data_IF_913496546415
#
_entry.id   IF_913496546415
#
_cell.length_a   1.000
_cell.length_b   1.000
_cell.length_c   1.000
_cell.angle_alpha   90.00
_cell.angle_beta   90.00
_cell.angle_gamma   90.00
#
_symmetry.space_group_name_H-M   'P 1'
#
loop_
_entity.id
_entity.type
_entity.pdbx_description
1 polymer ?
#
# COMPACT_ATOMS: atom_id res chain seq x y z
N UNK A 1 6.94 7.02 7.62
CA UNK A 1 5.63 6.84 7.03
C UNK A 1 5.52 8.56 6.25
N UNK A 2 5.60 8.06 4.60
CA UNK A 2 5.85 9.00 3.68
C UNK A 2 4.94 9.46 3.22
N UNK A 3 4.44 10.92 2.62
CA UNK A 3 3.57 11.62 2.44
C UNK A 3 2.72 11.00 1.67
N UNK A 4 1.24 11.43 1.78
CA UNK A 4 -0.09 10.95 1.38
C UNK A 4 -0.35 9.38 1.14
N UNK A 5 0.66 9.06 2.18
CA UNK A 5 0.61 7.77 2.60
C UNK A 5 -0.37 7.43 3.60
N UNK A 6 -1.48 6.14 3.43
CA UNK A 6 -2.49 6.22 4.32
C UNK A 6 -2.78 4.60 4.66
N UNK A 7 -2.79 4.74 5.97
CA UNK A 7 -3.20 3.04 6.64
C UNK A 7 -4.62 2.91 6.74
N UNK A 8 -5.04 2.02 6.01
CA UNK A 8 -7.25 2.05 6.24
C UNK A 8 -7.13 0.91 7.47
N UNK A 9 -8.53 0.79 7.92
CA UNK A 9 -8.87 0.14 9.15
C UNK A 9 -8.34 -1.58 9.25
N UNK A 10 -8.39 -1.10 10.68
CA UNK A 10 -7.84 -2.54 10.83
C UNK A 10 -6.64 -3.25 10.53
N UNK A 11 -5.80 -2.48 9.34
CA UNK A 11 -4.20 -2.56 8.84
C UNK A 11 -2.96 -2.97 10.14
N UNK A 12 -2.20 -3.91 10.46
CA UNK A 12 -1.09 -3.36 11.14
C UNK A 12 -0.06 -3.37 11.29
N UNK A 13 0.92 -2.35 11.48
CA UNK A 13 2.11 -1.81 11.09
C UNK A 13 3.12 -2.58 11.97
N UNK A 14 4.47 -3.35 12.00
CA UNK A 14 4.82 -3.56 13.26
C UNK A 14 6.53 -3.82 12.64
N UNK A 15 7.75 -3.34 13.84
CA UNK A 15 8.97 -3.39 13.04
C UNK A 15 9.46 -3.72 14.56
N UNK A 16 10.48 -4.76 14.05
CA UNK A 16 11.47 -5.22 15.20
C UNK A 16 12.54 -4.21 15.46
N UNK A 17 13.42 -4.45 16.22
CA UNK A 17 14.55 -3.91 16.93
C UNK A 17 15.68 -3.68 15.73
N UNK A 18 15.65 -2.21 15.51
CA UNK A 18 16.76 -2.47 14.60
C UNK A 18 16.14 -2.65 13.13
N UNK A 19 14.98 -2.90 13.00
CA UNK A 19 14.69 -3.02 11.43
C UNK A 19 13.19 -2.65 11.66
N UNK A 20 13.08 -1.38 11.55
CA UNK A 20 11.77 -0.53 11.05
C UNK A 20 10.99 -0.55 9.49
N UNK A 21 9.91 -1.23 9.73
CA UNK A 21 8.84 -1.03 8.60
C UNK A 21 8.65 0.36 7.96
N UNK A 22 9.18 0.75 6.73
CA UNK A 22 9.30 2.07 6.01
C UNK A 22 8.44 1.51 4.89
N UNK A 23 7.48 3.09 5.06
CA UNK A 23 6.36 3.27 4.08
C UNK A 23 6.95 4.34 3.31
N UNK A 24 7.14 5.00 1.79
CA UNK A 24 7.50 5.94 1.26
C UNK A 24 6.37 6.42 0.97
N UNK A 25 6.36 7.88 0.03
CA UNK A 25 5.41 8.13 -0.54
C UNK A 25 3.84 7.67 -1.40
N UNK A 26 3.05 8.20 -0.65
CA UNK A 26 1.53 7.53 -2.10
C UNK A 26 1.26 6.40 -1.45
N UNK A 27 2.04 5.48 -0.37
CA UNK A 27 1.64 4.19 -0.35
C UNK A 27 0.31 4.25 0.15
N UNK A 28 -0.67 2.51 -0.51
CA UNK A 28 -1.79 2.79 0.64
C UNK A 28 -1.95 1.33 0.79
N UNK A 29 -1.81 1.01 2.51
CA UNK A 29 -2.39 -0.09 3.09
C UNK A 29 -3.45 -0.28 3.22
N UNK A 30 -4.19 -0.97 2.46
CA UNK A 30 -5.05 -1.71 2.40
C UNK A 30 -6.00 -2.37 4.17
N UNK A 31 -7.25 -2.38 3.91
CA UNK A 31 -7.99 -2.87 4.93
C UNK A 31 -7.36 -4.48 5.61
N UNK A 32 -7.03 -3.96 7.04
CA UNK A 32 -6.19 -5.69 7.12
C UNK A 32 -5.34 -6.06 6.95
N UNK A 33 -4.59 -5.25 5.95
CA UNK A 33 -3.09 -5.92 5.74
C UNK A 33 -2.31 -5.34 7.17
N UNK A 34 -1.07 -6.71 6.95
CA UNK A 34 -0.54 -6.63 7.97
C UNK A 34 1.09 -6.83 7.27
N UNK A 35 2.26 -6.06 7.99
CA UNK A 35 3.17 -5.11 7.15
C UNK A 35 4.39 -5.63 8.61
N UNK A 36 5.32 -6.38 8.17
CA UNK A 36 6.21 -6.36 9.58
C UNK A 36 7.54 -6.07 8.93
N UNK A 37 8.27 -5.63 9.52
CA UNK A 37 9.68 -5.21 8.92
C UNK A 37 9.88 -5.35 7.93
N UNK A 38 9.39 -4.53 7.50
CA UNK A 38 9.27 -4.60 5.73
C UNK A 38 9.41 -3.18 4.66
N UNK A 39 10.35 -3.10 3.70
CA UNK A 39 10.44 -1.75 3.18
C UNK A 39 9.41 -1.58 1.90
N UNK A 40 8.38 -0.63 1.93
CA UNK A 40 7.74 0.00 0.90
C UNK A 40 7.54 1.02 0.27
N UNK A 41 8.03 0.80 -1.06
CA UNK A 41 8.37 1.72 -1.91
C UNK A 41 7.12 3.38 -2.06
N UNK A 42 7.42 3.77 -2.84
CA UNK A 42 6.84 4.86 -3.36
C UNK A 42 5.51 4.23 -4.23
N UNK A 43 4.73 4.82 -4.09
CA UNK A 43 3.72 4.58 -4.75
C UNK A 43 2.96 2.76 -4.67
N UNK A 44 3.02 2.29 -4.12
CA UNK A 44 2.35 0.26 -3.67
C UNK A 44 1.66 0.57 -3.14
N UNK A 45 0.55 0.01 -3.68
CA UNK A 45 -0.49 -1.09 -3.36
C UNK A 45 -0.83 -2.22 -3.08
N UNK A 46 -0.62 -1.71 -1.16
CA UNK A 46 -0.86 -3.14 -0.23
C UNK A 46 -2.19 -3.44 -0.64
N UNK A 47 -2.54 -4.57 -1.14
CA UNK A 47 -3.97 -4.92 -1.21
C UNK A 47 -4.71 -5.39 0.44
N UNK A 48 -6.57 -5.59 0.27
CA UNK A 48 -6.73 -6.01 1.65
C UNK A 48 -6.44 -7.36 2.34
N UNK A 49 -5.99 -7.43 3.16
CA UNK A 49 -5.46 -8.39 4.09
C UNK A 49 -4.76 -9.17 3.39
N UNK A 50 -3.60 -7.98 2.93
CA UNK A 50 -2.63 -8.86 2.61
C UNK A 50 -1.22 -8.91 3.75
N UNK A 51 -0.40 -9.62 3.35
CA UNK A 51 0.17 -10.06 4.67
C UNK A 51 2.38 -9.78 3.90
N UNK A 52 2.83 -9.14 4.58
CA UNK A 52 4.58 -8.66 4.06
C UNK A 52 5.10 -9.03 5.26
N UNK A 53 5.93 -10.12 4.76
CA UNK A 53 6.43 -10.24 5.86
C UNK A 53 8.24 -9.95 5.85
N UNK A 54 8.77 -10.14 7.08
CA UNK A 54 10.08 -9.32 7.08
C UNK A 54 11.16 -9.16 6.63
N UNK A 55 11.51 -8.14 6.84
CA UNK A 55 12.71 -7.86 5.56
C UNK A 55 12.55 -7.53 4.29
N UNK A 56 11.29 -8.11 3.94
CA UNK A 56 10.91 -7.91 2.27
C UNK A 56 10.76 -6.25 1.96
N UNK A 57 11.32 -6.23 0.71
CA UNK A 57 11.60 -5.05 -0.37
C UNK A 57 10.38 -4.78 -1.41
N UNK A 58 9.12 -4.64 -1.25
CA UNK A 58 8.39 -4.01 -2.33
C UNK A 58 8.82 -2.73 -3.38
N UNK A 59 9.58 -3.24 -4.48
CA UNK A 59 9.80 -2.24 -5.02
C UNK A 59 8.42 -1.32 -5.73
N UNK A 60 9.18 0.12 -5.94
CA UNK A 60 8.09 1.31 -6.34
C UNK A 60 6.83 1.08 -7.23
N UNK A 61 5.76 1.57 -7.32
CA UNK A 61 4.24 0.90 -8.00
C UNK A 61 3.76 -0.19 -7.98
N UNK A 62 4.27 -1.41 -6.86
CA UNK A 62 3.96 -2.53 -7.14
C UNK A 62 2.73 -2.76 -6.31
N UNK A 63 2.09 -3.57 -6.81
CA UNK A 63 0.43 -3.92 -5.89
C UNK A 63 0.87 -5.18 -5.73
N UNK A 64 0.30 -5.40 -4.42
CA UNK A 64 0.18 -6.60 -3.79
C UNK A 64 -1.26 -7.07 -3.91
N UNK A 65 -1.99 -8.03 -4.24
CA UNK A 65 -3.15 -8.62 -3.99
C UNK A 65 -3.73 -8.54 -2.58
N UNK A 66 -5.83 -8.59 -2.92
CA UNK A 66 -5.82 -9.03 -1.91
C UNK A 66 -5.39 -10.22 -1.01
N UNK A 67 -5.06 -10.23 -0.12
CA UNK A 67 -4.89 -11.65 0.91
C UNK A 67 -3.89 -12.65 0.59
N UNK A 68 -2.91 -11.77 -0.19
CA UNK A 68 -1.70 -12.63 -0.99
C UNK A 68 -0.42 -12.51 0.48
N UNK A 69 0.54 -13.63 0.32
CA UNK A 69 1.43 -13.59 1.47
C UNK A 69 2.53 -13.14 0.96
N UNK A 70 3.55 -12.21 0.87
CA UNK A 70 4.75 -11.97 0.57
C UNK A 70 6.12 -12.07 1.46
N UNK A 71 7.24 -13.03 1.42
CA UNK A 71 7.99 -13.53 1.88
C UNK A 71 9.13 -13.10 1.01
N UNK A 72 9.13 -12.52 -0.03
CA UNK A 72 10.89 -12.68 -0.97
C UNK A 72 10.33 -10.52 -1.44
N UNK A 73 11.63 -10.61 -1.63
CA UNK A 73 11.33 -8.93 -2.33
C UNK A 73 10.96 -8.90 -3.84
N UNK A 74 10.30 -8.17 -3.90
CA UNK A 74 9.05 -7.89 -4.99
C UNK A 74 10.12 -6.65 -5.83
N UNK A 75 10.14 -7.09 -7.40
CA UNK A 75 10.59 -6.00 -8.12
C UNK A 75 9.80 -4.97 -8.28
N UNK A 76 10.21 -3.43 -8.89
CA UNK A 76 9.18 -2.37 -8.57
C UNK A 76 8.19 -2.58 -10.13
N UNK A 77 6.84 -2.01 -9.86
CA UNK A 77 5.85 -2.06 -10.95
C UNK A 77 5.39 -3.47 -11.07
N UNK A 78 5.78 -4.72 -10.32
CA UNK A 78 5.07 -5.97 -10.39
C UNK A 78 3.55 -6.25 -9.69
N UNK A 79 2.46 -6.94 -10.32
CA UNK A 79 1.71 -7.50 -9.31
C UNK A 79 1.76 -8.70 -8.91
N UNK A 80 1.18 -8.62 -7.36
CA UNK A 80 1.93 -10.42 -6.88
C UNK A 80 0.70 -10.49 -6.16
N UNK A 81 0.22 -11.53 -6.72
CA UNK A 81 -1.03 -12.82 -5.91
C UNK A 81 -0.46 -14.02 -5.33
N UNK A 82 -1.67 -14.60 -4.41
CA UNK A 82 -1.45 -15.95 -3.72
C UNK A 82 -0.55 -15.95 -2.81
N UNK A 83 -0.93 -17.76 -2.10
CA UNK A 83 0.14 -17.81 -1.01
C UNK A 83 1.00 -19.61 -1.47
N UNK A 84 2.41 -18.72 -1.25
CA UNK A 84 3.08 -17.88 -1.42
C UNK A 84 3.12 -17.35 -2.51
N UNK A 85 2.80 -15.59 -2.07
CA UNK A 85 2.79 -15.03 -3.34
C UNK A 85 4.00 -14.78 -4.35
N UNK A 86 3.20 -14.72 -5.68
CA UNK A 86 4.05 -14.74 -6.52
C UNK A 86 3.95 -13.44 -7.32
N UNK A 87 4.80 -12.81 -8.35
CA UNK A 87 5.32 -11.71 -9.37
C UNK A 87 4.12 -12.39 -10.19
N UNK A 88 2.98 -12.33 -11.13
CA UNK A 88 2.05 -12.80 -12.10
C UNK A 88 2.29 -11.51 -13.21
N UNK A 89 2.36 -10.60 -13.04
CA UNK A 89 2.73 -9.61 -14.19
C UNK A 89 3.24 -8.79 -14.07
N UNK A 90 3.84 -7.87 -14.49
CA UNK A 90 4.13 -6.23 -14.61
C UNK A 90 2.74 -5.49 -14.34
N UNK A 91 2.54 -4.60 -13.71
CA UNK A 91 1.83 -3.32 -13.60
C UNK A 91 1.96 -2.16 -14.72
N UNK A 92 1.29 -1.31 -15.58
CA UNK A 92 1.39 -0.31 -16.29
C UNK A 92 1.31 0.76 -15.48
N UNK A 93 2.09 1.61 -16.22
CA UNK A 93 2.43 2.90 -15.92
C UNK A 93 1.23 3.99 -15.21
N UNK A 94 -0.02 3.43 -15.99
CA UNK A 94 -1.64 3.44 -15.85
C UNK A 94 -1.90 3.66 -14.72
N UNK A 95 -1.58 2.19 -13.90
CA UNK A 95 -1.79 1.87 -12.80
C UNK A 95 -1.22 2.03 -11.77
N UNK A 96 0.43 2.55 -12.23
CA UNK A 96 1.22 2.99 -10.81
C UNK A 96 0.40 4.85 -10.54
N UNK A 97 -0.23 5.44 -12.33
CA UNK A 97 -0.39 6.61 -12.02
C UNK A 97 -1.57 6.66 -11.23
N UNK A 98 -2.48 5.73 -11.33
CA UNK A 98 -3.69 5.28 -10.90
C UNK A 98 -3.45 5.48 -8.84
N UNK A 99 -2.61 4.42 -8.84
CA UNK A 99 -2.24 4.20 -7.40
C UNK A 99 -2.08 5.67 -6.45
N UNK A 100 -1.02 6.30 -7.21
CA UNK A 100 -0.87 7.75 -6.91
C UNK A 100 -1.97 8.70 -6.57
N UNK A 101 -2.80 8.50 -7.81
CA UNK A 101 -4.33 9.45 -7.41
C UNK A 101 -4.77 9.05 -6.18
N UNK A 102 -5.24 7.45 -6.30
CA UNK A 102 -5.88 6.87 -5.12
C UNK A 102 -5.38 7.38 -3.46
N UNK A 103 -4.06 7.04 -3.46
CA UNK A 103 -3.44 7.75 -2.51
C UNK A 103 -3.43 9.46 -1.90
N UNK A 104 -3.70 10.30 -3.08
CA UNK A 104 -3.98 11.75 -3.06
C UNK A 104 -5.74 11.60 -2.49
N UNK A 105 -6.66 10.97 -3.27
CA UNK A 105 -7.75 10.87 -2.75
C UNK A 105 -8.10 10.64 -1.14
N UNK A 106 -6.99 9.71 -0.92
CA UNK A 106 -7.11 9.30 0.84
C UNK A 106 -6.91 10.56 1.41
N UNK A 107 -5.74 11.50 1.14
CA UNK A 107 -5.52 12.63 1.93
C UNK A 107 -6.42 13.65 1.66
N UNK A 108 -7.34 13.69 1.02
CA UNK A 108 -8.14 14.63 0.66
C UNK A 108 -9.73 14.33 2.02
N UNK A 109 -10.05 12.92 1.86
CA UNK A 109 -10.82 12.13 2.55
C UNK A 109 -10.42 12.22 4.10
N UNK A 110 -8.99 11.79 4.41
CA UNK A 110 -8.63 12.57 5.61
C UNK A 110 -8.72 13.97 6.23
N UNK A 111 -8.29 15.24 5.03
CA UNK A 111 -8.99 16.48 5.36
C UNK A 111 -10.23 16.52 5.95
N UNK A 112 -11.10 16.42 5.05
CA UNK A 112 -12.53 16.20 5.21
C UNK A 112 -13.32 15.78 6.48
N UNK A 113 -12.57 14.69 6.64
CA UNK A 113 -12.90 13.84 8.35
C UNK A 113 -12.38 14.54 9.19
N UNK A 114 -11.17 15.30 9.05
CA UNK A 114 -10.29 16.14 10.44
C UNK A 114 -11.58 17.54 10.65
N UNK A 115 -12.29 17.61 9.36
CA UNK A 115 -12.82 18.71 9.35
C UNK A 115 -11.78 20.34 8.61
N UNK A 116 -10.85 19.58 7.94
CA UNK A 116 -9.87 20.63 7.02
C UNK A 116 -9.63 20.36 5.32
N UNK A 117 -10.91 20.09 4.96
CA UNK A 117 -11.68 20.29 3.75
C UNK A 117 -12.92 20.10 3.64
N UNK A 118 -13.57 20.39 2.37
CA UNK A 118 -14.56 19.97 2.07
C UNK A 118 -15.17 18.51 0.86
N UNK A 119 -14.22 18.68 0.08
CA UNK A 119 -13.68 17.62 -0.68
C UNK A 119 -13.39 16.07 -0.18
N UNK A 120 -14.16 15.31 -0.58
CA UNK A 120 -13.81 13.83 -0.29
C UNK A 120 -13.00 13.05 -1.01
N UNK A 121 -12.85 13.74 -2.14
CA UNK A 121 -12.01 12.92 -3.22
C UNK A 121 -12.74 11.65 -4.37
N UNK A 122 -13.84 10.90 -3.19
CA UNK A 122 -14.30 9.89 -3.44
C UNK A 122 -15.65 10.66 -4.25
N UNK A 123 -16.20 10.18 -5.13
CA UNK A 123 -17.59 9.97 -5.80
C UNK A 123 -18.13 8.80 -4.64
N UNK A 124 -19.53 9.47 -4.65
CA UNK A 124 -20.36 8.28 -3.87
C UNK A 124 -21.38 6.96 -4.91
N UNK A 125 -20.33 5.53 -4.63
CA UNK A 125 -20.94 4.75 -5.30
C UNK A 125 -21.91 4.77 -5.40
N UNK A 126 -23.08 4.87 -6.40
CA UNK A 126 -24.54 4.19 -5.94
C UNK A 126 -25.20 3.28 -5.23
#
# INVERSE_FOLDING_TARGET
MGAYSNVQDGAVIHGDPGQPTVLADYVTVGHRAVIHSAHIERGCLIGIGAIVLNGVRIGAGSTIGAGAVVTKDVPPQSLVLGIPGKVVRAVTETDVAEQIAHAQKYHQLALAHAGRGTTLGFEAHP
#
